data_IF_147170244936
#
_entry.id   IF_147170244936
#
_cell.length_a   1.000
_cell.length_b   1.000
_cell.length_c   1.000
_cell.angle_alpha   90.00
_cell.angle_beta   90.00
_cell.angle_gamma   90.00
#
_symmetry.space_group_name_H-M   'P 1'
#
loop_
_entity.id
_entity.type
_entity.pdbx_description
1 polymer ?
#
# COMPACT_ATOMS: atom_id res chain seq x y z
N UNK A 1 17.25 11.22 29.87
CA UNK A 1 15.89 11.57 29.05
C UNK A 1 16.34 11.37 28.02
N UNK A 2 15.35 10.09 27.06
CA UNK A 2 15.80 9.56 25.80
C UNK A 2 15.42 10.79 24.75
N UNK A 3 16.05 10.89 23.85
CA UNK A 3 15.42 12.31 23.16
C UNK A 3 14.17 11.80 22.31
N UNK A 4 13.27 12.65 21.86
CA UNK A 4 11.77 12.77 21.55
C UNK A 4 12.01 11.53 20.04
N UNK A 5 12.68 11.74 19.42
CA UNK A 5 13.28 10.83 18.25
C UNK A 5 13.48 9.87 18.35
N UNK A 6 14.51 9.38 19.38
CA UNK A 6 14.85 8.27 19.51
C UNK A 6 13.80 7.46 20.23
N UNK A 7 12.72 8.03 20.93
CA UNK A 7 11.39 7.16 21.92
C UNK A 7 10.73 6.92 20.51
N UNK A 8 10.82 8.00 19.22
CA UNK A 8 9.58 7.52 18.19
C UNK A 8 9.96 6.53 17.56
N UNK A 9 11.89 6.10 17.30
CA UNK A 9 12.17 5.46 16.66
C UNK A 9 11.37 3.89 16.80
N UNK A 10 12.07 3.66 18.61
CA UNK A 10 12.04 2.96 18.81
C UNK A 10 10.43 2.11 19.08
N UNK A 11 9.35 2.60 19.31
CA UNK A 11 7.93 2.39 19.19
C UNK A 11 7.91 2.16 17.44
N UNK A 12 8.33 2.81 16.43
CA UNK A 12 8.10 2.39 14.93
C UNK A 12 9.18 0.67 15.04
N UNK A 13 10.03 0.62 15.82
CA UNK A 13 10.13 -0.61 15.57
C UNK A 13 9.73 -1.46 16.23
N UNK A 14 9.27 -1.23 17.32
CA UNK A 14 8.00 -2.44 17.91
C UNK A 14 6.82 -2.78 17.17
N UNK A 15 5.98 -1.64 16.55
CA UNK A 15 5.21 -1.73 16.09
C UNK A 15 5.32 -2.53 14.44
N UNK A 16 6.94 -1.87 14.19
CA UNK A 16 7.15 -2.79 13.26
C UNK A 16 6.97 -4.56 13.16
N UNK A 17 7.73 -4.88 14.72
CA UNK A 17 7.98 -5.82 15.02
C UNK A 17 6.62 -6.62 15.08
N UNK A 18 5.55 -6.54 16.00
CA UNK A 18 4.22 -6.36 16.22
C UNK A 18 3.38 -6.91 14.82
N UNK A 19 3.72 -5.94 13.72
CA UNK A 19 3.19 -6.28 12.59
C UNK A 19 3.84 -7.65 11.57
N UNK A 20 5.13 -7.59 11.58
CA UNK A 20 5.72 -8.38 10.92
C UNK A 20 5.21 -10.06 11.63
N UNK A 21 4.80 -10.34 12.90
CA UNK A 21 4.69 -11.23 14.11
C UNK A 21 3.08 -11.77 13.52
N UNK A 22 2.23 -10.99 13.64
CA UNK A 22 0.86 -11.23 12.98
C UNK A 22 1.10 -11.57 11.87
N UNK A 23 1.83 -10.79 10.81
CA UNK A 23 1.93 -11.02 9.01
C UNK A 23 2.15 -13.38 9.19
N UNK A 24 3.28 -13.10 9.95
CA UNK A 24 3.76 -14.53 10.27
C UNK A 24 2.62 -15.58 10.57
N UNK A 25 2.28 -15.22 11.84
CA UNK A 25 0.96 -16.13 12.44
C UNK A 25 -0.27 -16.52 11.28
N UNK A 26 -0.70 -14.69 10.40
CA UNK A 26 -1.26 -15.20 9.74
C UNK A 26 -1.26 -16.54 8.30
N UNK A 27 0.39 -15.87 8.04
CA UNK A 27 0.35 -16.67 6.54
C UNK A 27 0.43 -18.05 7.17
N UNK A 28 0.91 -18.15 7.96
CA UNK A 28 1.37 -19.83 8.74
C UNK A 28 -0.29 -20.40 8.27
N UNK A 29 -1.04 -19.56 9.03
CA UNK A 29 -2.20 -20.05 8.81
C UNK A 29 -3.00 -20.53 7.76
N UNK A 30 -2.94 -20.17 6.86
CA UNK A 30 -3.49 -20.28 5.04
C UNK A 30 -2.23 -21.17 4.56
N UNK A 31 -1.03 -21.73 4.72
CA UNK A 31 0.33 -22.37 4.22
C UNK A 31 1.01 -21.40 3.72
N UNK A 32 1.19 -20.23 3.27
CA UNK A 32 1.61 -18.71 2.64
C UNK A 32 2.73 -18.89 3.67
N UNK A 33 3.97 -18.33 2.67
CA UNK A 33 5.08 -17.34 3.59
C UNK A 33 4.19 -15.99 3.48
N UNK A 34 5.02 -15.35 4.48
CA UNK A 34 4.45 -13.85 5.25
C UNK A 34 4.73 -12.80 3.59
N UNK A 35 5.50 -13.16 2.44
CA UNK A 35 5.83 -12.13 1.48
C UNK A 35 4.77 -12.48 0.75
N UNK A 36 4.15 -13.95 0.41
CA UNK A 36 2.66 -13.96 -0.21
C UNK A 36 1.80 -13.77 0.29
N UNK A 37 1.22 -13.45 1.11
CA UNK A 37 0.24 -12.70 2.54
C UNK A 37 0.22 -11.09 1.98
N UNK A 38 1.89 -10.32 2.08
CA UNK A 38 2.11 -9.12 1.89
C UNK A 38 1.51 -8.27 0.22
N UNK A 39 2.08 -9.64 -0.72
CA UNK A 39 1.89 -9.29 -1.94
C UNK A 39 0.21 -9.49 -2.40
N UNK A 40 -0.56 -10.34 -1.81
CA UNK A 40 -1.95 -10.35 -1.81
C UNK A 40 -2.62 -8.89 -1.50
N UNK A 41 -2.44 -8.83 -0.23
CA UNK A 41 -2.88 -7.56 0.46
C UNK A 41 -2.13 -6.18 0.14
N UNK A 42 -0.87 -6.33 -0.73
CA UNK A 42 -0.73 -4.61 -1.41
C UNK A 42 -1.62 -5.00 -2.93
N UNK A 43 -1.53 -5.87 -3.52
CA UNK A 43 -2.89 -6.08 -4.35
C UNK A 43 -4.30 -5.90 -4.55
N UNK A 44 -4.81 -6.13 -3.24
CA UNK A 44 -5.93 -5.54 -3.07
C UNK A 44 -6.00 -4.23 -2.99
N UNK A 45 -5.13 -3.74 -2.81
CA UNK A 45 -4.89 -1.84 -2.84
C UNK A 45 -4.61 -1.38 -3.83
N UNK A 46 -4.08 -1.99 -4.41
CA UNK A 46 -3.57 -1.55 -5.59
C UNK A 46 -4.40 -1.12 -6.69
N UNK A 47 -3.91 0.09 -7.10
CA UNK A 47 -4.66 0.97 -8.44
C UNK A 47 -4.40 0.62 -9.86
N UNK A 48 -4.60 0.54 -10.80
CA UNK A 48 -4.21 -0.03 -12.25
C UNK A 48 -3.06 0.90 -12.51
N UNK A 49 -2.27 1.44 -12.31
CA UNK A 49 -1.08 1.75 -12.02
C UNK A 49 0.23 1.15 -11.52
N UNK A 50 -0.16 0.48 -10.72
CA UNK A 50 0.49 -0.14 -9.16
C UNK A 50 0.32 -1.88 -9.12
N UNK A 51 -0.78 -1.94 -10.46
CA UNK A 51 -0.85 -3.34 -10.24
C UNK A 51 0.19 -4.75 -11.21
N UNK A 52 1.25 -4.17 -10.89
CA UNK A 52 2.54 -4.84 -12.13
C UNK A 52 3.33 -5.67 -11.10
N UNK A 53 4.59 -6.66 -11.35
CA UNK A 53 5.07 -7.17 -10.88
C UNK A 53 6.59 -6.37 -10.31
N UNK A 54 6.87 -5.28 -10.91
CA UNK A 54 7.87 -3.87 -10.72
C UNK A 54 7.38 -3.61 -9.66
N UNK A 55 5.80 -2.61 -9.79
CA UNK A 55 5.62 -2.02 -8.65
C UNK A 55 5.32 -3.26 -7.17
N UNK A 56 4.81 -3.90 -7.14
CA UNK A 56 4.91 -4.93 -6.53
C UNK A 56 6.50 -5.03 -5.86
N UNK A 57 7.46 -5.31 -6.62
CA UNK A 57 9.04 -5.63 -5.99
C UNK A 57 9.17 -3.81 -5.61
N UNK A 58 8.89 -3.41 -6.03
CA UNK A 58 9.55 -1.90 -5.48
C UNK A 58 8.76 -1.53 -4.41
N UNK A 59 7.53 -1.92 -3.80
CA UNK A 59 6.53 -1.31 -3.01
C UNK A 59 7.05 -2.43 -1.67
N UNK A 60 7.18 -4.20 -1.93
CA UNK A 60 7.83 -4.53 -0.76
C UNK A 60 9.49 -4.50 -0.88
N UNK A 61 9.77 -3.68 -1.50
CA UNK A 61 11.96 -3.35 -1.35
C UNK A 61 12.57 -4.91 -1.52
N UNK A 62 12.17 -5.33 -2.58
CA UNK A 62 12.28 -7.25 -3.24
C UNK A 62 12.99 -7.16 -4.60
N UNK A 63 13.76 -8.07 -5.10
CA UNK A 63 14.19 -8.03 -6.31
C UNK A 63 13.42 -8.75 -7.09
N UNK A 64 13.55 -8.34 -8.34
CA UNK A 64 12.25 -8.32 -9.12
C UNK A 64 12.24 -10.04 -9.29
N UNK A 65 13.27 -10.83 -9.33
CA UNK A 65 13.58 -12.09 -9.63
C UNK A 65 12.38 -13.21 -8.28
N UNK A 66 12.89 -12.47 -7.29
CA UNK A 66 12.29 -12.71 -5.89
C UNK A 66 10.24 -12.55 -6.38
N UNK A 67 9.90 -11.08 -6.53
CA UNK A 67 8.97 -11.21 -6.60
C UNK A 67 8.08 -12.04 -7.66
N UNK A 68 9.18 -12.19 -9.11
CA UNK A 68 8.49 -13.06 -10.19
C UNK A 68 8.05 -14.45 -9.48
N UNK A 69 8.85 -14.98 -8.36
CA UNK A 69 8.67 -16.19 -8.08
C UNK A 69 7.58 -16.69 -7.23
N UNK A 70 7.13 -15.55 -6.36
CA UNK A 70 6.18 -15.49 -5.70
C UNK A 70 4.91 -15.18 -6.13
N UNK A 71 5.12 -14.81 -7.27
CA UNK A 71 3.86 -14.15 -8.08
C UNK A 71 3.22 -15.40 -9.01
N UNK A 72 4.54 -16.52 -9.77
CA UNK A 72 4.29 -17.38 -10.02
C UNK A 72 3.62 -18.84 -9.32
N UNK A 73 3.87 -18.58 -7.60
CA UNK A 73 3.14 -19.73 -7.25
C UNK A 73 2.03 -18.80 -6.85
N UNK A 74 2.03 -18.08 -6.36
CA UNK A 74 0.27 -17.52 -6.32
C UNK A 74 -0.71 -17.66 -7.12
N UNK A 75 -0.22 -17.39 -8.79
CA UNK A 75 -0.88 -18.12 -9.82
C UNK A 75 -1.05 -19.67 -10.11
N UNK A 76 -0.40 -20.27 -9.74
CA UNK A 76 -0.36 -21.76 -9.76
C UNK A 76 -1.48 -22.04 -8.29
N UNK A 77 -1.47 -21.21 -7.46
CA UNK A 77 -2.09 -21.35 -6.22
C UNK A 77 -3.89 -20.68 -6.62
N UNK A 78 -3.73 -20.33 -7.58
CA UNK A 78 -5.03 -19.64 -8.24
C UNK A 78 -5.33 -18.61 -7.31
N UNK A 79 -4.71 -18.08 -6.61
CA UNK A 79 -4.87 -16.31 -5.79
C UNK A 79 -4.69 -15.27 -6.54
N UNK A 80 -3.63 -15.40 -7.68
CA UNK A 80 -3.60 -13.82 -8.49
C UNK A 80 -3.59 -14.97 -10.22
N UNK A 81 -4.43 -14.01 -10.90
CA UNK A 81 -4.35 -13.92 -12.18
C UNK A 81 -3.45 -12.78 -12.83
N UNK A 82 -2.47 -13.04 -14.23
CA UNK A 82 -2.18 -12.41 -14.59
C UNK A 82 -2.61 -12.17 -15.94
N UNK A 83 -2.24 -10.92 -16.69
CA UNK A 83 -2.83 -10.11 -17.92
C UNK A 83 -2.28 -9.70 -18.93
N UNK A 84 -2.43 -9.35 -19.88
CA UNK A 84 -1.65 -8.17 -20.48
C UNK A 84 -2.27 -7.22 -20.57
N UNK A 85 -1.32 -5.79 -19.94
CA UNK A 85 -2.24 -4.61 -20.75
C UNK A 85 -2.60 -4.43 -21.68
N UNK A 86 -3.95 -3.77 -21.74
CA UNK A 86 -4.95 -3.38 -23.08
C UNK A 86 -3.66 -2.68 -23.73
N UNK A 87 -3.40 -1.64 -23.42
CA UNK A 87 -2.71 -0.54 -24.51
C UNK A 87 -0.99 -1.32 -24.37
N UNK A 88 -0.13 -1.70 -23.45
CA UNK A 88 1.02 -2.40 -23.86
C UNK A 88 1.09 -3.66 -23.30
N UNK A 89 0.93 -5.01 -24.67
CA UNK A 89 1.33 -5.65 -23.86
C UNK A 89 2.35 -6.54 -23.38
N UNK A 90 3.59 -5.75 -23.46
CA UNK A 90 4.55 -6.31 -22.76
C UNK A 90 4.45 -5.84 -21.23
N UNK A 91 3.52 -5.04 -21.31
CA UNK A 91 3.12 -5.05 -19.37
C UNK A 91 2.47 -5.92 -18.86
N UNK A 92 2.84 -6.87 -18.13
CA UNK A 92 2.02 -7.74 -17.56
C UNK A 92 1.35 -7.53 -15.93
N UNK A 93 0.03 -7.35 -16.10
CA UNK A 93 -1.08 -6.89 -15.14
C UNK A 93 -1.22 -8.08 -14.08
N UNK A 94 -1.23 -7.63 -12.53
CA UNK A 94 -1.90 -8.73 -11.91
C UNK A 94 -2.90 -8.20 -11.18
N UNK A 95 -3.88 -9.20 -11.14
CA UNK A 95 -5.49 -9.07 -10.00
C UNK A 95 -5.35 -10.55 -9.43
N UNK A 96 -6.28 -9.96 -8.13
CA UNK A 96 -6.39 -10.97 -7.00
C UNK A 96 -7.62 -11.48 -8.06
N UNK A 97 -7.90 -12.97 -7.88
CA UNK A 97 -8.85 -13.86 -8.04
C UNK A 97 -9.69 -13.95 -6.75
N UNK A 98 -11.41 -14.10 -7.26
CA UNK A 98 -11.98 -14.00 -5.98
C UNK A 98 -11.24 -15.19 -4.73
N UNK A 99 -10.82 -16.64 -5.54
CA UNK A 99 -10.20 -16.81 -4.02
C UNK A 99 -9.29 -16.52 -2.97
N UNK A 100 -8.62 -15.70 -4.09
CA UNK A 100 -7.43 -14.50 -3.46
C UNK A 100 -8.27 -13.80 -2.55
N UNK A 101 -9.21 -13.05 -3.09
CA UNK A 101 -9.96 -12.02 -1.89
C UNK A 101 -10.45 -12.86 -0.65
N UNK A 102 -10.70 -14.49 -0.63
CA UNK A 102 -11.78 -14.97 -0.11
C UNK A 102 -10.69 -15.22 1.21
N UNK A 103 -9.36 -15.86 0.75
CA UNK A 103 -8.28 -16.33 1.46
C UNK A 103 -7.96 -14.30 2.18
N UNK A 104 -7.90 -13.58 1.97
CA UNK A 104 -7.60 -12.51 2.13
C UNK A 104 -8.61 -12.00 3.28
N UNK A 105 -9.71 -12.43 3.10
CA UNK A 105 -11.00 -11.90 4.20
C UNK A 105 -10.32 -13.19 5.57
N UNK A 106 -10.23 -14.75 5.38
CA UNK A 106 -9.78 -15.01 6.20
C UNK A 106 -8.56 -14.84 7.30
N UNK A 107 -7.24 -14.51 6.44
CA UNK A 107 -6.44 -13.87 6.99
C UNK A 107 -6.43 -12.50 8.05
N UNK A 108 -7.08 -11.90 7.83
CA UNK A 108 -7.63 -10.80 8.56
C UNK A 108 -9.15 -11.09 9.19
N UNK A 109 -9.55 -11.47 10.11
CA UNK A 109 -10.97 -11.86 10.50
C UNK A 109 -11.38 -10.40 11.55
N UNK A 110 -10.50 -10.14 12.30
CA UNK A 110 -10.27 -9.03 12.78
C UNK A 110 -9.62 -7.82 12.38
N UNK A 111 -10.14 -6.55 12.49
CA UNK A 111 -8.72 -5.56 12.38
C UNK A 111 -8.68 -4.81 13.93
N UNK A 112 -7.04 -5.14 14.17
CA UNK A 112 -7.04 -4.96 15.31
C UNK A 112 -6.75 -3.20 15.95
N UNK A 113 -6.37 -3.04 14.50
CA UNK A 113 -6.16 -1.56 14.37
C UNK A 113 -7.69 -0.28 14.55
N UNK A 114 -8.46 -1.49 14.22
CA UNK A 114 -10.14 -0.28 14.28
C UNK A 114 -10.34 -0.34 15.77
N UNK A 115 -9.86 -1.62 16.97
CA UNK A 115 -10.29 -2.26 18.21
C UNK A 115 -9.68 -1.14 19.37
N UNK A 116 -8.52 -1.02 18.86
CA UNK A 116 -6.93 -0.04 19.77
C UNK A 116 -7.55 1.17 19.53
N UNK A 117 -7.92 1.67 17.68
CA UNK A 117 -8.27 3.22 17.51
C UNK A 117 -9.08 3.77 18.44
N UNK A 118 -10.12 2.73 18.66
CA UNK A 118 -11.40 3.08 18.91
C UNK A 118 -11.67 4.54 20.19
N UNK A 119 -11.14 4.31 20.98
CA UNK A 119 -10.31 5.42 22.04
C UNK A 119 -9.56 6.62 21.81
N UNK A 120 -9.05 6.89 20.72
CA UNK A 120 -8.73 7.97 20.05
C UNK A 120 -9.63 9.03 19.20
N UNK A 121 -9.42 10.67 19.76
CA UNK A 121 -10.16 11.13 19.09
C UNK A 121 -9.71 11.41 17.57
N UNK A 122 -10.42 11.81 16.57
CA UNK A 122 -10.37 12.26 15.70
C UNK A 122 -9.15 13.14 15.31
N UNK A 123 -9.31 14.52 16.02
CA UNK A 123 -8.24 15.25 15.92
C UNK A 123 -6.77 14.74 15.78
N UNK A 124 -6.72 14.11 17.20
CA UNK A 124 -4.94 12.95 17.32
C UNK A 124 -4.99 12.23 16.60
N UNK A 125 -5.89 11.63 15.97
CA UNK A 125 -5.32 10.67 14.92
C UNK A 125 -5.26 11.47 13.52
N UNK A 126 -5.96 12.22 12.86
CA UNK A 126 -5.37 13.06 12.23
C UNK A 126 -4.31 13.79 12.32
N UNK A 127 -3.48 14.03 13.40
CA UNK A 127 -2.19 14.48 13.91
C UNK A 127 -1.07 13.35 13.68
N UNK A 128 -1.51 12.51 14.00
CA UNK A 128 -0.56 11.26 14.05
C UNK A 128 -0.07 10.64 12.40
N UNK A 129 -1.69 10.45 12.06
CA UNK A 129 -1.34 10.16 10.62
C UNK A 129 -0.23 11.66 9.65
N UNK A 130 -0.39 12.65 9.91
CA UNK A 130 0.76 13.59 9.46
C UNK A 130 2.40 13.38 9.93
N UNK A 131 2.29 13.08 11.11
CA UNK A 131 3.73 13.23 11.06
C UNK A 131 4.24 11.84 11.15
N UNK A 132 3.48 10.62 10.89
CA UNK A 132 3.86 9.57 10.05
C UNK A 132 3.77 9.38 8.73
N UNK A 133 3.01 10.37 8.06
CA UNK A 133 3.47 10.49 7.06
C UNK A 133 4.74 11.09 6.33
N UNK A 134 4.89 12.43 6.86
CA UNK A 134 5.99 12.78 6.96
C UNK A 134 7.36 12.41 7.29
N UNK A 135 7.40 11.50 8.28
CA UNK A 135 8.33 10.63 8.54
C UNK A 135 8.76 9.76 7.37
N UNK A 136 7.68 8.75 6.98
CA UNK A 136 7.61 8.19 5.81
C UNK A 136 8.17 8.52 4.86
N UNK A 137 7.87 9.21 4.76
CA UNK A 137 8.32 10.16 3.55
C UNK A 137 9.72 10.33 3.04
N UNK A 138 10.14 10.86 4.25
CA UNK A 138 11.49 11.56 4.62
C UNK A 138 12.67 10.15 4.32
N UNK A 139 12.24 9.11 5.16
CA UNK A 139 12.63 7.54 5.08
C UNK A 139 13.13 7.01 3.64
N UNK A 140 11.80 7.74 3.27
CA UNK A 140 11.65 6.60 1.42
C UNK A 140 12.76 7.37 0.64
N UNK A 141 12.85 9.16 0.81
CA UNK A 141 13.73 10.29 -0.14
C UNK A 141 15.49 9.47 0.66
N UNK A 142 15.49 9.68 1.79
CA UNK A 142 16.62 8.89 2.48
C UNK A 142 17.23 7.68 1.75
N UNK A 143 15.85 7.07 1.37
CA UNK A 143 16.31 5.19 1.00
C UNK A 143 16.81 4.83 -0.49
N UNK A 144 16.69 6.23 -1.12
CA UNK A 144 16.43 6.74 -2.62
C UNK A 144 14.99 5.54 -3.12
N UNK A 145 14.07 5.64 -2.53
CA UNK A 145 12.99 4.75 -2.42
C UNK A 145 11.52 5.54 -3.13
N UNK A 146 11.01 5.72 -4.20
CA UNK A 146 9.77 6.13 -4.43
C UNK A 146 8.62 5.64 -3.35
N UNK A 147 7.95 6.69 -3.15
CA UNK A 147 6.83 6.79 -2.60
C UNK A 147 5.70 5.71 -3.01
N UNK A 148 5.08 5.69 -1.94
CA UNK A 148 3.54 4.86 -2.43
C UNK A 148 2.53 5.60 -1.69
N UNK A 149 1.69 5.80 -2.35
CA UNK A 149 0.54 6.96 -1.37
C UNK A 149 -0.88 6.46 -2.03
N UNK A 150 -2.08 7.22 -1.20
CA UNK A 150 -3.08 6.81 -1.73
C UNK A 150 -3.45 7.80 -2.65
N UNK A 151 -4.45 7.32 -3.85
CA UNK A 151 -4.55 8.47 -5.03
C UNK A 151 -5.48 9.57 -4.85
N UNK A 152 -6.22 9.69 -4.17
CA UNK A 152 -7.32 10.80 -3.36
C UNK A 152 -6.20 11.68 -2.76
N UNK A 153 -4.89 11.50 -2.32
CA UNK A 153 -3.95 12.43 -1.48
C UNK A 153 -3.01 12.82 -2.25
N UNK A 154 -2.97 12.36 -3.30
CA UNK A 154 -2.16 12.71 -4.57
C UNK A 154 -2.61 14.25 -5.23
N UNK A 155 -1.23 14.95 -5.41
CA UNK A 155 -1.51 16.75 -6.23
C UNK A 155 -2.24 16.27 -7.48
N UNK A 156 -2.23 15.32 -8.25
CA UNK A 156 -2.39 15.32 -9.70
C UNK A 156 -4.13 14.25 -9.41
N UNK A 157 -4.82 14.05 -7.99
CA UNK A 157 -5.64 13.64 -8.60
C UNK A 157 -6.20 14.93 -8.09
N UNK A 158 -7.62 15.10 -9.30
CA UNK A 158 -8.22 16.48 -9.82
C UNK A 158 -9.83 15.42 -9.83
N UNK A 159 -10.56 16.20 -8.83
CA UNK A 159 -12.00 16.25 -8.49
C UNK A 159 -12.54 16.87 -9.41
N UNK A 160 -13.77 16.41 -10.60
CA UNK A 160 -13.74 17.52 -11.38
C UNK A 160 -15.68 17.15 -11.67
N UNK A 161 -16.27 16.63 -10.64
CA UNK A 161 -17.47 16.24 -10.68
C UNK A 161 -18.09 15.57 -9.29
N UNK A 162 -19.16 15.18 -9.04
CA UNK A 162 -19.42 14.05 -7.71
C UNK A 162 -19.11 12.50 -8.48
N UNK A 163 -18.59 11.74 -7.29
CA UNK A 163 -17.81 10.72 -7.74
C UNK A 163 -16.93 10.77 -9.25
N UNK A 164 -16.38 11.42 -9.53
CA UNK A 164 -15.46 11.32 -10.73
C UNK A 164 -14.58 12.46 -10.23
N UNK A 165 -13.51 11.79 -10.82
CA UNK A 165 -12.09 12.09 -10.80
C UNK A 165 -10.91 11.90 -11.74
N UNK A 166 -10.55 12.59 -12.19
CA UNK A 166 -9.10 12.39 -13.06
C UNK A 166 -7.40 12.42 -12.69
N UNK A 167 -6.55 11.67 -13.49
CA UNK A 167 -5.28 11.82 -12.81
C UNK A 167 -4.91 12.94 -14.15
N UNK A 168 -4.00 14.12 -13.12
CA UNK A 168 -3.67 15.51 -14.61
C UNK A 168 -2.18 14.44 -14.67
N UNK A 169 -1.52 13.97 -14.10
CA UNK A 169 -0.35 13.10 -14.58
C UNK A 169 -0.50 12.19 -16.12
N UNK A 170 -1.73 11.31 -15.82
CA UNK A 170 -2.28 10.56 -17.12
C UNK A 170 -3.17 11.05 -18.05
N UNK A 171 -4.12 12.25 -17.42
CA UNK A 171 -5.21 12.51 -18.17
C UNK A 171 -6.26 11.87 -18.14
N UNK A 172 -6.02 10.52 -17.54
CA UNK A 172 -7.29 9.59 -17.23
C UNK A 172 -8.16 9.26 -16.07
N UNK A 173 -9.36 9.45 -17.05
CA UNK A 173 -10.45 9.14 -15.50
C UNK A 173 -10.59 8.03 -14.78
N UNK A 174 -10.21 8.20 -13.46
CA UNK A 174 -10.56 7.78 -12.16
C UNK A 174 -12.07 7.23 -11.70
N UNK A 175 -11.84 5.86 -10.86
CA UNK A 175 -13.50 5.60 -10.45
C UNK A 175 -13.21 5.98 -9.34
N UNK A 176 -14.22 6.06 -8.67
CA UNK A 176 -14.10 6.50 -6.81
C UNK A 176 -13.75 5.31 -5.98
N UNK A 177 -13.51 4.27 -6.13
CA UNK A 177 -12.93 2.97 -6.06
C UNK A 177 -11.14 3.33 -5.89
N UNK A 178 -10.83 3.94 -7.64
CA UNK A 178 -9.57 3.55 -7.50
C UNK A 178 -8.47 4.73 -6.74
N UNK A 179 -9.58 5.72 -6.70
CA UNK A 179 -8.98 7.21 -5.56
C UNK A 179 -8.85 6.52 -4.40
N UNK A 180 -8.95 5.85 -3.83
CA UNK A 180 -9.18 4.87 -2.52
C UNK A 180 -7.74 3.84 -2.59
N UNK A 181 -7.04 3.63 -3.23
CA UNK A 181 -6.28 2.79 -3.72
C UNK A 181 -4.98 3.36 -3.82
N UNK A 182 -3.69 2.24 -3.43
CA UNK A 182 -2.45 2.75 -3.83
C UNK A 182 -2.03 3.00 -4.59
N UNK A 183 -1.69 4.38 -5.48
CA UNK A 183 -0.97 4.86 -6.57
C UNK A 183 0.78 4.89 -6.26
N UNK A 184 1.62 4.08 -7.22
CA UNK A 184 2.97 4.15 -7.17
C UNK A 184 3.48 5.38 -7.94
N UNK A 185 2.50 6.25 -8.59
CA UNK A 185 2.63 7.34 -9.18
C UNK A 185 2.18 8.37 -8.56
N UNK A 186 1.96 8.14 -7.30
CA UNK A 186 1.57 9.23 -6.08
C UNK A 186 2.78 10.50 -5.58
N UNK A 187 2.28 11.58 -5.66
CA UNK A 187 3.09 12.57 -5.03
C UNK A 187 2.33 13.25 -4.37
N UNK A 188 2.99 13.67 -2.83
CA UNK A 188 2.04 14.10 -1.47
C UNK A 188 1.68 15.53 -2.77
N UNK A 189 0.60 16.28 -1.94
CA UNK A 189 0.50 17.76 -2.36
C UNK A 189 1.72 18.37 -1.77
N UNK A 190 2.05 20.15 -2.49
CA UNK A 190 3.07 20.73 -2.13
C UNK A 190 2.26 21.38 -0.89
N UNK A 191 3.34 21.63 0.51
CA UNK A 191 2.83 21.91 1.70
C UNK A 191 2.81 23.65 1.31
N UNK A 192 2.05 24.30 1.52
CA UNK A 192 1.96 25.94 1.37
C UNK A 192 3.05 25.80 2.61
N UNK A 193 3.54 26.68 2.39
CA UNK A 193 4.62 27.10 2.83
C UNK A 193 4.02 27.91 4.55
N UNK A 194 4.68 27.63 5.57
CA UNK A 194 3.50 28.30 6.76
C UNK A 194 4.16 30.02 5.72
N UNK A 195 2.69 30.84 6.18
CA UNK A 195 2.74 32.42 5.98
C UNK A 195 2.97 32.26 6.95
N UNK A 196 4.55 33.81 6.97
CA UNK A 196 5.07 33.85 8.06
C UNK A 196 4.31 34.78 8.63
#
# INVERSE_FOLDING_TARGET
>A
MQSQPLALQDLAESLAALIRTGQRQAAAGLGLQPVHLQALQYLARANRYSNTPQALADYLGMTKGTVSQSVLLLARKRLVSRYADEKDARVVRLALTEQGRELLRQATPSNPWREVLQGVSPARLASALRVLREVVAGLEQHAGRKGYGWCHSCRHCMHIAPRTYVCGLTREKLGSREVRMICRLHEPPEEKAPVA
#
